data_IF_418800335935
#
_entry.id   IF_418800335935
#
_cell.length_a   1.000
_cell.length_b   1.000
_cell.length_c   1.000
_cell.angle_alpha   90.00
_cell.angle_beta   90.00
_cell.angle_gamma   90.00
#
_symmetry.space_group_name_H-M   'P 1'
#
loop_
_entity.id
_entity.type
_entity.pdbx_description
1 polymer ?
#
# COMPACT_ATOMS: atom_id res chain seq x y z
N UNK A 1 10.68 21.13 15.31
CA UNK A 1 10.10 20.30 16.02
C UNK A 1 8.49 20.67 15.85
N UNK A 2 7.58 19.31 16.12
CA UNK A 2 6.12 19.62 16.24
C UNK A 2 6.25 20.99 17.55
N UNK A 3 6.81 21.03 18.29
CA UNK A 3 6.96 21.79 19.88
C UNK A 3 7.30 23.03 19.15
N UNK A 4 8.29 23.47 18.27
CA UNK A 4 8.66 24.75 17.62
C UNK A 4 7.21 25.37 16.92
N UNK A 5 7.00 24.53 16.16
CA UNK A 5 5.77 25.13 14.92
C UNK A 5 4.57 24.56 15.23
N UNK A 6 4.14 24.22 16.29
CA UNK A 6 3.13 24.50 17.46
C UNK A 6 2.09 22.97 16.97
N UNK A 7 2.94 22.54 15.53
CA UNK A 7 1.93 21.37 15.07
C UNK A 7 1.31 19.76 16.10
N UNK A 8 0.04 19.70 15.76
CA UNK A 8 -0.76 18.44 16.48
C UNK A 8 -1.17 17.51 15.94
N UNK A 9 -1.55 16.60 16.11
CA UNK A 9 -1.80 15.76 15.48
C UNK A 9 -3.13 15.93 14.57
N UNK A 10 -4.19 16.67 15.53
CA UNK A 10 -5.63 17.54 14.31
C UNK A 10 -5.16 18.08 13.22
N UNK A 11 -3.62 18.48 13.42
CA UNK A 11 -3.57 19.43 11.97
C UNK A 11 -3.34 18.56 10.89
N UNK A 12 -3.97 19.04 9.36
CA UNK A 12 -3.76 18.60 8.28
C UNK A 12 -2.27 17.91 8.02
N UNK A 13 -2.30 16.74 7.12
CA UNK A 13 -1.18 16.21 7.05
C UNK A 13 -0.62 16.41 5.19
N UNK A 14 -2.29 15.85 4.98
CA UNK A 14 -2.36 16.48 3.12
C UNK A 14 -3.91 16.21 2.64
N UNK A 15 -3.83 16.72 1.40
CA UNK A 15 -5.02 16.89 0.76
C UNK A 15 -4.92 15.76 -0.65
N UNK A 16 -6.11 14.71 -0.49
CA UNK A 16 -6.27 14.28 -1.71
C UNK A 16 -7.51 14.53 -2.87
N UNK A 17 -7.76 14.63 -3.87
CA UNK A 17 -9.29 15.18 -4.61
C UNK A 17 -10.16 13.45 -4.67
N UNK A 18 -10.79 13.14 -4.17
CA UNK A 18 -11.66 11.70 -5.35
C UNK A 18 -12.73 12.15 -5.74
N UNK A 19 -12.77 11.29 -6.79
CA UNK A 19 -14.38 11.32 -7.92
C UNK A 19 -15.75 11.55 -7.15
N UNK A 20 -16.20 12.71 -6.50
CA UNK A 20 -17.61 12.89 -6.02
C UNK A 20 -18.59 12.36 -6.15
N UNK A 21 -19.33 11.11 -5.71
CA UNK A 21 -20.37 11.03 -5.47
C UNK A 21 -21.98 11.66 -6.84
N UNK A 22 -21.83 12.96 -6.78
CA UNK A 22 -21.96 14.03 -7.44
C UNK A 22 -21.12 14.44 -8.79
N UNK A 23 -20.41 14.11 -8.92
CA UNK A 23 -19.74 14.27 -10.32
C UNK A 23 -18.20 15.29 -10.49
N UNK A 24 -18.60 16.04 -9.25
CA UNK A 24 -17.14 16.96 -8.62
C UNK A 24 -16.52 16.28 -8.21
N UNK A 25 -15.13 16.37 -8.23
CA UNK A 25 -13.93 16.07 -7.43
C UNK A 25 -14.24 16.78 -5.79
N UNK A 26 -14.05 15.97 -5.07
CA UNK A 26 -14.15 15.97 -2.99
C UNK A 26 -12.51 16.36 -2.91
N UNK A 27 -12.08 16.93 -1.92
CA UNK A 27 -10.81 17.35 -1.23
C UNK A 27 -11.09 16.32 0.23
N UNK A 28 -10.67 15.01 -0.19
CA UNK A 28 -10.45 14.25 1.20
C UNK A 28 -9.17 15.41 2.34
N UNK A 29 -9.26 15.47 2.89
CA UNK A 29 -8.65 16.35 3.99
C UNK A 29 -8.23 15.32 5.26
N UNK A 30 -7.17 14.86 5.55
CA UNK A 30 -6.15 14.26 6.19
C UNK A 30 -5.28 14.53 7.02
N UNK A 31 -5.28 14.10 8.51
CA UNK A 31 -4.89 14.83 9.42
C UNK A 31 -3.92 14.14 9.75
N UNK A 32 -2.73 14.61 10.71
CA UNK A 32 -1.67 14.08 11.14
C UNK A 32 -1.55 12.46 11.95
N UNK A 33 -2.68 12.27 12.21
CA UNK A 33 -2.52 10.91 13.28
C UNK A 33 -3.07 9.94 12.31
N UNK A 34 -3.63 10.00 11.31
CA UNK A 34 -4.37 9.36 10.85
C UNK A 34 -2.79 8.23 9.59
N UNK A 35 -2.14 9.59 9.31
CA UNK A 35 -0.63 8.80 8.75
C UNK A 35 0.20 8.05 9.60
N UNK A 36 0.55 9.08 10.57
CA UNK A 36 1.66 8.60 11.93
C UNK A 36 0.77 7.10 12.45
N UNK A 37 -0.60 6.97 12.77
CA UNK A 37 -0.87 5.80 13.06
C UNK A 37 -0.80 4.53 11.87
N UNK A 38 -0.55 4.92 10.68
CA UNK A 38 -0.87 3.88 10.03
C UNK A 38 1.15 3.57 9.79
N UNK A 39 1.96 4.38 9.83
CA UNK A 39 3.72 4.25 10.29
C UNK A 39 3.49 3.52 11.56
N UNK A 40 3.48 4.02 12.73
CA UNK A 40 3.70 3.31 14.06
C UNK A 40 2.75 1.90 13.87
N UNK A 41 1.68 1.66 12.99
CA UNK A 41 1.29 0.35 13.29
C UNK A 41 1.63 -0.83 12.17
N UNK A 42 2.06 -0.32 10.70
CA UNK A 42 2.13 -1.14 10.00
C UNK A 42 3.49 -1.27 9.66
N UNK A 43 4.85 -0.72 9.97
CA UNK A 43 6.10 -1.05 10.04
C UNK A 43 6.70 -2.29 10.38
N UNK A 44 6.60 -2.52 11.55
CA UNK A 44 6.08 -4.06 12.14
C UNK A 44 5.86 -5.02 11.30
N UNK A 45 4.55 -5.04 11.26
CA UNK A 45 3.94 -6.43 10.39
C UNK A 45 4.43 -6.26 8.87
N UNK A 46 4.49 -5.20 8.53
CA UNK A 46 5.49 -5.25 6.65
C UNK A 46 7.04 -5.72 6.83
N UNK A 47 7.69 -5.77 8.36
CA UNK A 47 8.90 -6.32 8.53
C UNK A 47 9.65 -4.77 7.81
N UNK A 48 9.26 -3.72 7.91
CA UNK A 48 10.35 -2.89 6.96
C UNK A 48 11.39 -2.55 8.34
N UNK A 49 12.71 -2.03 7.96
CA UNK A 49 13.61 -1.56 8.64
C UNK A 49 14.53 -0.89 7.84
N UNK A 50 15.37 -0.45 8.73
CA UNK A 50 16.88 -0.36 7.94
C UNK A 50 17.31 -1.19 6.98
N UNK A 51 17.53 -0.18 5.64
CA UNK A 51 18.18 -1.25 4.60
C UNK A 51 17.23 -1.97 4.03
N UNK A 52 15.77 -2.15 4.18
CA UNK A 52 14.80 -1.97 3.05
C UNK A 52 14.65 -0.99 1.94
N UNK A 53 14.08 -1.26 1.12
CA UNK A 53 14.03 -0.69 -0.16
C UNK A 53 12.55 -0.48 -0.55
N UNK A 54 12.08 0.45 -0.62
CA UNK A 54 10.31 0.82 -0.69
C UNK A 54 10.59 1.60 -2.23
N UNK A 55 9.49 0.47 -3.17
CA UNK A 55 9.55 1.39 -4.28
C UNK A 55 8.45 2.37 -3.60
N UNK A 56 8.74 3.88 -4.73
CA UNK A 56 7.31 4.77 -4.68
C UNK A 56 6.54 4.81 -6.21
N UNK A 57 5.75 4.02 -6.09
CA UNK A 57 4.99 3.66 -7.54
C UNK A 57 3.70 4.66 -7.28
N UNK A 58 3.11 4.97 -6.68
CA UNK A 58 2.09 5.83 -6.38
C UNK A 58 1.71 7.21 -6.87
N UNK A 59 1.10 7.79 -7.72
CA UNK A 59 1.19 8.86 -8.26
C UNK A 59 0.94 9.79 -7.08
N UNK A 60 1.37 11.22 -6.95
CA UNK A 60 1.39 11.97 -6.01
C UNK A 60 -0.01 12.17 -5.50
N UNK A 61 -0.84 11.88 -6.74
CA UNK A 61 -1.74 12.61 -6.58
C UNK A 61 -3.33 11.38 -5.91
N UNK A 62 -2.47 10.42 -5.35
CA UNK A 62 -2.87 9.07 -5.01
C UNK A 62 -2.22 9.20 -3.34
N UNK A 63 -3.09 8.51 -2.36
CA UNK A 63 -2.94 9.07 -0.99
C UNK A 63 -1.78 7.75 -0.31
N UNK A 64 -1.96 6.54 -1.09
CA UNK A 64 -0.39 5.72 -1.77
C UNK A 64 0.56 6.03 -1.43
N UNK A 65 0.95 7.03 -2.60
CA UNK A 65 2.20 8.04 -2.68
C UNK A 65 2.37 8.13 -0.82
N UNK A 66 1.56 9.31 0.27
CA UNK A 66 1.93 9.50 1.18
C UNK A 66 2.19 8.10 2.38
N UNK A 67 1.82 6.94 2.19
CA UNK A 67 1.93 5.95 2.88
C UNK A 67 3.24 5.26 2.30
N UNK A 68 3.74 5.28 1.27
CA UNK A 68 4.98 4.90 0.81
C UNK A 68 6.43 5.81 1.05
N UNK A 69 6.59 7.16 1.09
CA UNK A 69 7.07 8.12 1.33
C UNK A 69 6.92 7.80 3.08
N UNK A 70 5.89 8.04 4.17
CA UNK A 70 5.99 8.14 5.08
C UNK A 70 6.81 6.85 5.53
N UNK A 71 6.37 5.40 5.69
CA UNK A 71 6.56 4.25 5.90
C UNK A 71 8.50 4.02 6.10
N UNK A 72 9.05 4.34 4.43
CA UNK A 72 10.06 4.31 4.17
C UNK A 72 10.84 5.10 5.08
N UNK A 73 10.14 6.61 4.69
CA UNK A 73 11.68 7.92 5.70
C UNK A 73 11.08 7.13 7.39
N UNK A 74 10.10 6.57 7.88
CA UNK A 74 10.13 6.20 9.43
C UNK A 74 10.45 5.65 10.01
N UNK A 75 10.66 4.09 8.96
CA UNK A 75 11.50 2.87 9.07
C UNK A 75 12.70 2.78 8.80
N UNK A 76 13.61 4.23 8.56
CA UNK A 76 15.32 3.99 8.11
C UNK A 76 14.61 3.22 6.42
N UNK A 77 14.24 2.78 5.79
CA UNK A 77 14.06 2.17 4.36
C UNK A 77 14.56 3.39 3.96
N UNK A 78 15.34 2.83 2.45
CA UNK A 78 15.27 3.22 1.18
C UNK A 78 14.21 3.76 0.72
N UNK A 79 13.79 5.23 0.19
CA UNK A 79 12.59 5.52 -0.90
C UNK A 79 12.98 5.36 -1.85
N UNK A 80 12.66 4.51 -3.01
CA UNK A 80 13.46 4.10 -4.38
C UNK A 80 12.29 5.53 -5.07
N UNK A 81 12.25 6.28 -5.77
CA UNK A 81 11.97 7.10 -7.12
C UNK A 81 12.25 6.57 -8.37
N UNK A 82 11.30 6.31 -9.39
CA UNK A 82 11.74 6.32 -11.08
C UNK A 82 10.32 7.17 -11.53
N UNK A 83 10.97 7.01 -12.69
CA UNK A 83 10.61 7.54 -13.87
C UNK A 83 8.91 7.21 -14.10
N UNK A 84 8.02 7.75 -14.92
CA UNK A 84 7.01 7.17 -15.43
C UNK A 84 6.82 6.09 -16.36
N UNK A 85 7.64 6.04 -16.95
CA UNK A 85 8.41 4.59 -17.59
C UNK A 85 8.87 3.65 -17.58
N UNK A 86 9.58 4.13 -16.19
CA UNK A 86 10.44 2.66 -15.52
C UNK A 86 8.87 2.39 -14.89
N UNK A 87 7.85 2.93 -14.49
CA UNK A 87 6.91 2.53 -12.97
C UNK A 87 5.70 1.75 -14.28
N UNK A 88 5.90 1.78 -15.75
CA UNK A 88 4.93 0.89 -16.73
C UNK A 88 4.88 -0.33 -16.08
N UNK A 89 3.93 -1.14 -15.68
CA UNK A 89 3.49 -2.64 -16.17
C UNK A 89 3.80 -3.35 -17.12
N UNK A 90 4.27 -4.65 -16.54
CA UNK A 90 5.47 -5.26 -17.65
C UNK A 90 6.98 -5.28 -17.31
N UNK A 91 7.34 -5.36 -18.45
CA UNK A 91 9.59 -5.47 -18.61
C UNK A 91 9.63 -4.65 -17.82
N UNK A 92 9.21 -3.01 -18.11
CA UNK A 92 10.11 -1.59 -17.54
C UNK A 92 9.80 -1.84 -15.75
N UNK A 93 8.48 -2.52 -15.19
CA UNK A 93 8.82 -2.20 -13.78
C UNK A 93 9.38 -3.92 -13.52
N UNK A 94 9.54 -4.77 -13.72
CA UNK A 94 10.19 -5.99 -13.42
C UNK A 94 11.88 -5.52 -13.68
N UNK A 95 12.34 -4.86 -14.47
CA UNK A 95 13.79 -4.36 -14.85
C UNK A 95 14.24 -3.32 -13.33
N UNK A 96 13.00 -2.33 -13.13
CA UNK A 96 13.38 -1.45 -11.82
C UNK A 96 13.37 -2.57 -10.51
N UNK A 97 12.28 -3.38 -10.34
CA UNK A 97 12.13 -4.24 -9.37
C UNK A 97 13.25 -5.00 -9.16
N UNK A 98 14.12 -5.60 -10.17
CA UNK A 98 15.25 -6.29 -9.78
C UNK A 98 16.63 -5.27 -9.92
N UNK A 99 16.93 -4.51 -10.73
CA UNK A 99 18.17 -3.80 -10.89
C UNK A 99 18.02 -3.17 -9.30
N UNK A 100 17.08 -2.36 -9.16
CA UNK A 100 17.26 -1.95 -7.69
C UNK A 100 16.60 -2.34 -6.18
N UNK A 101 16.95 -3.91 -6.79
CA UNK A 101 16.67 -4.72 -5.58
C UNK A 101 15.55 -4.12 -4.88
N UNK A 102 14.43 -3.85 -4.99
CA UNK A 102 13.49 -3.32 -4.35
C UNK A 102 12.42 -4.41 -3.59
N UNK A 103 12.62 -4.34 -2.28
CA UNK A 103 12.40 -5.17 -1.10
C UNK A 103 10.61 -5.07 -1.08
N UNK A 104 9.96 -4.21 -0.92
CA UNK A 104 8.90 -3.43 -0.49
C UNK A 104 7.86 -2.69 -1.35
N UNK A 105 7.02 -2.94 -2.02
CA UNK A 105 5.89 -2.24 -2.86
C UNK A 105 4.49 -2.65 -2.50
N UNK A 106 3.64 -1.38 -2.79
CA UNK A 106 2.34 -1.57 -2.82
C UNK A 106 1.84 -1.55 -3.97
N UNK A 107 1.38 -2.27 -5.12
CA UNK A 107 1.11 -2.59 -6.25
C UNK A 107 -0.45 -2.85 -6.79
N UNK A 108 -0.77 -2.19 -7.72
CA UNK A 108 -2.67 -2.57 -8.20
C UNK A 108 -2.69 -3.51 -8.63
N UNK A 109 -3.80 -4.51 -8.43
CA UNK A 109 -4.14 -5.83 -9.26
C UNK A 109 -3.62 -5.68 -10.75
N UNK A 110 -3.56 -5.08 -11.40
CA UNK A 110 -3.65 -4.48 -12.36
C UNK A 110 -1.92 -4.87 -12.79
N UNK A 111 -1.11 -3.73 -12.56
CA UNK A 111 0.31 -4.09 -12.27
C UNK A 111 1.03 -5.23 -12.53
N UNK A 112 0.18 -6.04 -11.55
CA UNK A 112 0.58 -7.43 -10.97
C UNK A 112 0.08 -8.19 -12.10
N UNK A 113 -0.90 -8.52 -12.53
CA UNK A 113 -1.30 -9.25 -13.66
C UNK A 113 -0.55 -8.82 -15.11
N UNK A 114 0.14 -7.72 -15.46
CA UNK A 114 0.95 -7.41 -16.24
C UNK A 114 2.15 -8.08 -16.39
N UNK A 115 2.77 -8.68 -15.36
CA UNK A 115 3.90 -9.00 -14.88
C UNK A 115 3.96 -11.08 -15.05
N UNK A 116 4.91 -11.29 -15.86
CA UNK A 116 4.73 -12.94 -16.15
C UNK A 116 4.77 -13.56 -15.10
N UNK A 117 3.87 -14.66 -14.90
CA UNK A 117 4.04 -15.52 -13.69
C UNK A 117 5.26 -16.28 -13.21
N UNK A 118 6.01 -16.48 -14.16
CA UNK A 118 7.59 -16.87 -13.68
C UNK A 118 8.46 -16.17 -13.55
N UNK A 119 8.11 -14.63 -13.43
CA UNK A 119 8.87 -13.49 -13.31
C UNK A 119 9.92 -14.35 -11.30
N UNK A 120 11.01 -13.74 -11.84
CA UNK A 120 11.90 -14.01 -10.56
C UNK A 120 12.40 -12.41 -10.07
N UNK A 121 11.49 -12.21 -8.80
CA UNK A 121 11.90 -11.03 -7.98
C UNK A 121 12.98 -11.54 -6.69
N UNK A 122 13.75 -11.79 -6.45
CA UNK A 122 14.31 -12.16 -5.66
C UNK A 122 14.69 -11.66 -4.31
N UNK A 123 14.57 -10.41 -4.27
CA UNK A 123 14.53 -8.86 -3.46
C UNK A 123 13.28 -8.38 -2.92
N UNK A 124 12.32 -8.78 -3.94
CA UNK A 124 10.77 -8.68 -3.10
C UNK A 124 10.27 -9.36 -1.89
N UNK A 125 10.22 -8.93 -0.83
CA UNK A 125 9.85 -10.00 0.28
C UNK A 125 8.70 -9.30 0.80
N UNK A 126 8.14 -8.38 0.71
CA UNK A 126 6.73 -7.81 1.02
C UNK A 126 6.03 -6.87 -0.15
N UNK A 127 4.45 -7.28 -0.63
CA UNK A 127 4.51 -6.83 -1.76
C UNK A 127 2.77 -6.51 -1.12
N UNK A 128 2.02 -5.37 -0.67
CA UNK A 128 0.95 -4.91 -0.55
C UNK A 128 0.09 -4.99 -2.35
N UNK A 129 -0.78 -5.43 -2.02
CA UNK A 129 -2.23 -5.12 -3.04
C UNK A 129 -3.52 -4.35 -2.69
N UNK A 130 -3.31 -3.49 -3.29
CA UNK A 130 -4.76 -2.42 -3.27
C UNK A 130 -5.18 -1.67 -4.19
N UNK A 131 -6.50 -0.62 -4.10
CA UNK A 131 -7.05 -0.10 -4.45
C UNK A 131 -8.09 -0.70 -6.18
N UNK A 132 -8.05 -1.62 -6.03
CA UNK A 132 -8.93 -2.87 -6.33
C UNK A 132 -8.99 -4.08 -5.95
N UNK A 133 -10.27 -4.80 -6.18
CA UNK A 133 -10.14 -6.31 -5.96
C UNK A 133 -8.75 -7.13 -5.85
N UNK A 134 -8.35 -7.90 -5.10
CA UNK A 134 -7.28 -8.74 -5.43
C UNK A 134 -7.69 -10.41 -5.30
N UNK A 135 -7.73 -10.99 -6.61
CA UNK A 135 -7.91 -12.45 -7.08
C UNK A 135 -7.40 -13.32 -6.44
N UNK A 136 -8.06 -14.63 -6.46
CA UNK A 136 -7.13 -15.91 -6.18
C UNK A 136 -6.26 -15.95 -6.94
N UNK A 137 -6.16 -15.89 -8.42
CA UNK A 137 -5.06 -16.59 -9.21
C UNK A 137 -4.40 -15.16 -9.27
N UNK A 138 -4.17 -14.28 -8.29
CA UNK A 138 -3.03 -13.14 -8.46
C UNK A 138 -2.20 -13.69 -6.84
N UNK A 139 -3.04 -13.96 -5.80
CA UNK A 139 -2.74 -14.76 -4.81
C UNK A 139 -2.07 -15.90 -5.14
N UNK A 140 -1.93 -16.83 -5.32
CA UNK A 140 -1.62 -17.84 -5.99
C UNK A 140 -0.19 -18.01 -6.77
N UNK A 141 -0.36 -16.90 -7.76
CA UNK A 141 1.05 -16.62 -8.54
C UNK A 141 2.00 -15.80 -7.71
N UNK A 142 1.27 -14.67 -6.59
CA UNK A 142 1.84 -14.17 -5.87
C UNK A 142 2.83 -14.60 -4.35
N UNK A 143 1.94 -15.07 -3.50
CA UNK A 143 2.28 -15.68 -2.18
C UNK A 143 2.94 -16.96 -2.24
N UNK A 144 2.34 -18.05 -3.70
CA UNK A 144 3.18 -19.13 -3.42
C UNK A 144 4.48 -19.18 -4.49
N UNK A 145 4.45 -17.86 -5.42
CA UNK A 145 5.35 -18.03 -5.94
C UNK A 145 7.15 -18.54 -5.75
N UNK A 146 7.74 -18.87 -6.43
CA UNK A 146 9.54 -19.44 -6.17
C UNK A 146 9.98 -18.45 -5.13
N UNK A 147 9.65 -17.52 -5.08
CA UNK A 147 10.13 -15.97 -4.00
C UNK A 147 10.15 -16.38 -2.85
N UNK A 148 8.90 -17.11 -2.51
CA UNK A 148 8.08 -17.32 -1.20
C UNK A 148 7.90 -15.32 -0.70
N UNK A 149 7.18 -14.76 -0.77
CA UNK A 149 6.88 -13.29 -0.29
C UNK A 149 5.68 -13.25 0.52
N UNK A 150 5.92 -12.01 1.31
CA UNK A 150 4.51 -12.31 2.16
C UNK A 150 3.46 -10.86 1.36
N UNK A 151 2.56 -11.48 0.73
CA UNK A 151 1.42 -10.58 0.24
C UNK A 151 0.52 -10.18 1.04
N UNK A 152 -0.13 -9.25 0.94
CA UNK A 152 -1.19 -8.67 1.94
C UNK A 152 -2.01 -7.71 0.92
N UNK A 153 -3.67 -8.59 1.00
CA UNK A 153 -4.39 -7.59 0.33
C UNK A 153 -4.38 -6.28 1.39
N UNK A 154 -4.62 -5.12 0.78
CA UNK A 154 -4.97 -4.03 1.83
C UNK A 154 -5.97 -3.07 1.40
N UNK A 155 -7.35 -2.57 1.97
CA UNK A 155 -8.40 -2.42 1.79
C UNK A 155 -8.55 -0.92 2.64
N UNK A 156 -9.22 0.35 1.92
CA UNK A 156 -9.63 1.37 2.47
C UNK A 156 -9.55 2.40 1.59
N UNK A 157 -10.88 3.20 2.07
CA UNK A 157 -10.85 4.26 1.06
C UNK A 157 -10.12 5.31 1.65
N UNK A 158 -9.94 6.33 0.67
CA UNK A 158 -8.91 8.19 0.89
C UNK A 158 -9.24 8.53 2.29
N UNK A 159 -10.49 8.51 3.05
CA UNK A 159 -10.97 9.00 3.85
C UNK A 159 -10.43 8.47 4.96
N UNK A 160 -9.85 7.00 5.04
CA UNK A 160 -9.58 6.46 6.08
C UNK A 160 -8.17 6.17 6.16
N UNK A 161 -7.33 6.91 5.59
CA UNK A 161 -6.29 7.57 5.47
C UNK A 161 -5.53 6.29 5.05
N UNK A 162 -5.50 6.13 3.49
CA UNK A 162 -4.58 4.89 3.19
C UNK A 162 -5.70 3.53 2.51
N UNK A 163 -5.48 2.90 3.89
CA UNK A 163 -6.43 1.68 4.04
C UNK A 163 -6.59 1.79 5.57
N UNK A 164 -7.94 0.67 5.72
CA UNK A 164 -8.53 0.48 6.99
C UNK A 164 -7.70 -0.79 7.57
N UNK A 165 -8.18 -1.74 6.36
CA UNK A 165 -8.12 -3.11 6.52
C UNK A 165 -6.64 -4.03 5.64
N UNK A 166 -6.24 -4.56 5.95
CA UNK A 166 -5.37 -6.05 5.68
C UNK A 166 -6.03 -7.01 6.21
N UNK A 167 -5.13 -8.20 5.21
CA UNK A 167 -5.32 -9.67 5.46
C UNK A 167 -4.11 -10.17 4.71
N UNK A 168 -3.43 -10.86 4.94
CA UNK A 168 -2.00 -11.56 4.86
C UNK A 168 -2.85 -12.73 4.28
N UNK A 169 -2.34 -12.81 2.58
CA UNK A 169 -2.85 -13.83 1.84
C UNK A 169 -2.27 -15.31 2.06
N UNK A 170 -3.35 -16.24 1.84
CA UNK A 170 -3.00 -17.57 2.17
C UNK A 170 -2.70 -18.31 0.76
N UNK A 171 -2.09 -18.55 0.00
CA UNK A 171 -1.88 -19.23 -1.34
C UNK A 171 -2.68 -20.08 -1.35
N UNK A 172 -2.76 -20.91 -0.29
CA UNK A 172 -3.15 -22.66 -0.25
C UNK A 172 -5.06 -22.22 -0.20
N UNK A 173 -5.79 -21.07 0.24
CA UNK A 173 -7.07 -20.89 0.50
C UNK A 173 -8.28 -20.37 -1.16
N UNK A 174 -9.09 -20.92 -0.70
CA UNK A 174 -9.78 -20.97 -1.58
C UNK A 174 -11.02 -19.88 -2.16
N UNK A 175 -10.97 -19.08 -3.36
CA UNK A 175 -11.69 -18.02 -3.67
C UNK A 175 -10.92 -16.49 -3.55
N UNK A 176 -11.97 -15.20 -3.35
CA UNK A 176 -10.45 -14.04 -3.50
C UNK A 176 -10.68 -13.35 -1.95
N UNK A 177 -9.24 -13.14 -1.63
CA UNK A 177 -8.72 -12.77 -0.35
C UNK A 177 -9.64 -11.55 0.58
N UNK A 178 -10.23 -11.88 1.78
CA UNK A 178 -11.26 -11.18 2.16
C UNK A 178 -10.14 -9.28 2.66
N UNK A 179 -10.98 -8.60 2.48
CA UNK A 179 -10.62 -7.63 2.92
C UNK A 179 -9.45 -7.23 4.10
N UNK A 180 -9.85 -8.21 5.02
CA UNK A 180 -8.68 -8.42 6.09
C UNK A 180 -9.82 -8.22 7.74
N UNK A 181 -8.75 -7.72 8.46
CA UNK A 181 -9.39 -6.68 9.89
C UNK A 181 -8.65 -5.54 9.94
N UNK A 182 -9.22 -4.68 10.93
CA UNK A 182 -9.04 -3.27 10.91
C UNK A 182 -7.27 -3.31 11.47
N UNK A 183 -6.84 -2.25 10.71
CA UNK A 183 -5.62 -2.04 11.44
C UNK A 183 -5.60 -1.73 12.88
N UNK A 184 -4.61 -1.25 13.64
CA UNK A 184 -4.70 -1.04 15.10
C UNK A 184 -5.27 0.59 15.05
N UNK A 185 -5.87 0.88 16.07
CA UNK A 185 -6.85 2.22 16.06
C UNK A 185 -7.60 2.52 15.32
N UNK A 186 -8.23 1.25 14.39
CA UNK A 186 -9.31 1.31 13.41
C UNK A 186 -10.64 0.69 13.92
N UNK A 187 -11.69 0.89 13.65
CA UNK A 187 -13.06 0.30 13.71
C UNK A 187 -13.73 0.20 12.76
N UNK A 188 -14.13 -0.81 12.35
CA UNK A 188 -15.25 -1.75 11.32
C UNK A 188 -16.45 -1.97 11.69
N UNK A 189 -17.64 -1.45 11.21
CA UNK A 189 -18.77 -1.81 11.66
C UNK A 189 -19.81 -1.94 10.36
N UNK A 190 -20.49 -2.90 10.60
CA UNK A 190 -21.15 -4.10 9.40
C UNK A 190 -22.46 -3.85 9.52
N UNK A 191 -23.26 -2.50 9.02
CA UNK A 191 -24.62 -2.26 9.11
C UNK A 191 -25.70 -2.69 8.51
N UNK A 192 -27.06 -2.91 9.04
CA UNK A 192 -27.68 -3.17 8.26
C UNK A 192 -28.59 -1.60 7.48
N UNK A 193 -29.87 -2.22 6.70
CA UNK A 193 -30.33 -1.30 6.17
C UNK A 193 -30.66 0.02 7.19
N UNK A 194 -31.10 -0.21 8.38
CA UNK A 194 -31.44 0.30 9.72
C UNK A 194 -30.26 1.23 10.50
N UNK A 195 -28.95 1.17 10.07
CA UNK A 195 -27.61 1.33 10.41
C UNK A 195 -27.00 0.69 12.08
#
# INVERSE_FOLDING_TARGET
TAKETGLTPDHLAYVIYTSGSTGKPKGAMLEHRGIVNLAATQIGPLKLKPGSRMLQFASISFDACAWECTLALTSGAALHLASRVDLMPGAPLIKLLTEQKISHALLPPIALAAIPTDTRLKHLKTLLVGGDACSEALVKVWADGPDKRQLINAYGPTEASVYATTHRCDPHAHGNPPIGRPIANTRIYILDAQG
#
